data_IF_273440550331
#
_entry.id   IF_273440550331
#
_cell.length_a   1.000
_cell.length_b   1.000
_cell.length_c   1.000
_cell.angle_alpha   90.00
_cell.angle_beta   90.00
_cell.angle_gamma   90.00
#
_symmetry.space_group_name_H-M   'P 1'
#
loop_
_entity.id
_entity.type
_entity.pdbx_description
1 polymer ?
#
# COMPACT_ATOMS: atom_id res chain seq x y z
N UNK A 1 -2.64 -6.87 -23.96
CA UNK A 1 -2.74 -6.67 -22.70
C UNK A 1 -2.14 -8.01 -21.69
N UNK A 2 -2.69 -9.28 -21.92
CA UNK A 2 -1.67 -10.24 -21.71
C UNK A 2 -0.39 -10.71 -22.16
N UNK A 3 -0.15 -10.33 -23.37
CA UNK A 3 1.53 -10.42 -23.82
C UNK A 3 2.40 -9.79 -23.35
N UNK A 4 2.06 -8.16 -23.35
CA UNK A 4 3.18 -7.14 -22.52
C UNK A 4 3.20 -7.86 -21.10
N UNK A 5 1.62 -8.31 -20.17
CA UNK A 5 1.85 -8.53 -18.99
C UNK A 5 3.13 -10.39 -18.86
N UNK A 6 2.77 -10.84 -19.49
CA UNK A 6 3.67 -12.12 -19.78
C UNK A 6 5.10 -11.42 -19.76
N UNK A 7 5.47 -10.76 -20.95
CA UNK A 7 7.10 -10.38 -21.20
C UNK A 7 7.83 -9.77 -19.68
N UNK A 8 6.74 -9.14 -19.17
CA UNK A 8 7.39 -8.26 -17.53
C UNK A 8 7.36 -9.36 -16.52
N UNK A 9 6.40 -10.35 -16.92
CA UNK A 9 6.90 -11.47 -15.82
C UNK A 9 7.96 -12.45 -15.95
N UNK A 10 8.20 -13.08 -17.09
CA UNK A 10 9.09 -13.40 -17.74
C UNK A 10 10.56 -12.94 -17.52
N UNK A 11 10.45 -11.72 -18.18
CA UNK A 11 11.96 -10.88 -18.54
C UNK A 11 12.76 -9.68 -16.72
N UNK A 12 11.42 -9.75 -16.20
CA UNK A 12 11.89 -8.95 -15.28
C UNK A 12 11.32 -9.32 -13.60
N UNK A 13 11.07 -10.24 -13.74
CA UNK A 13 10.65 -10.83 -12.36
C UNK A 13 9.32 -10.28 -11.87
N UNK A 14 8.82 -9.90 -12.35
CA UNK A 14 7.71 -9.45 -11.64
C UNK A 14 6.47 -10.04 -11.91
N UNK A 15 6.01 -10.44 -10.34
CA UNK A 15 4.66 -11.52 -10.64
C UNK A 15 3.89 -11.25 -10.37
N UNK A 16 3.62 -9.95 -10.23
CA UNK A 16 1.90 -9.38 -10.36
C UNK A 16 2.03 -8.33 -11.13
N UNK A 17 1.14 -7.67 -12.56
CA UNK A 17 0.56 -6.57 -12.99
C UNK A 17 -0.81 -6.14 -12.80
N UNK A 18 -1.28 -5.18 -11.94
CA UNK A 18 -2.49 -5.12 -12.23
C UNK A 18 -2.47 -3.05 -12.70
N UNK A 19 -3.43 -3.23 -13.47
CA UNK A 19 -4.26 -1.57 -14.09
C UNK A 19 -4.92 -1.21 -13.33
N UNK A 20 -4.61 -0.44 -12.36
CA UNK A 20 -6.07 0.75 -11.77
C UNK A 20 -5.53 -0.01 -10.53
N UNK A 21 -5.17 -0.43 -9.76
CA UNK A 21 -5.41 -1.41 -8.67
C UNK A 21 -6.42 -0.94 -7.32
N UNK A 22 -6.93 0.17 -7.41
CA UNK A 22 -8.23 0.41 -6.78
C UNK A 22 -9.26 0.61 -7.16
N UNK A 23 -9.20 0.61 -8.53
CA UNK A 23 -10.75 1.21 -9.19
C UNK A 23 -11.48 -0.22 -9.10
N UNK A 24 -12.03 -0.22 -8.02
CA UNK A 24 -13.20 -1.40 -8.16
C UNK A 24 -14.42 -2.29 -9.39
N UNK A 25 -14.27 -1.46 -10.53
CA UNK A 25 -14.72 -2.38 -11.72
C UNK A 25 -13.90 -1.64 -13.01
N UNK A 26 -12.96 -2.55 -13.56
CA UNK A 26 -12.48 -2.29 -14.68
C UNK A 26 -12.70 -3.16 -15.78
N UNK A 27 -13.82 -2.83 -17.13
CA UNK A 27 -14.03 -4.56 -17.86
C UNK A 27 -15.30 -4.19 -18.52
N UNK A 28 -16.11 -3.28 -18.48
CA UNK A 28 -17.96 -3.98 -19.30
C UNK A 28 -18.19 -2.93 -19.64
N UNK A 29 -18.25 -1.50 -19.60
CA UNK A 29 -18.73 -0.17 -19.84
C UNK A 29 -17.63 0.87 -21.19
N UNK A 30 -18.52 1.53 -21.69
CA UNK A 30 -17.65 2.46 -22.99
C UNK A 30 -16.57 3.02 -22.08
N UNK A 31 -17.08 3.74 -21.07
CA UNK A 31 -16.19 4.66 -20.17
C UNK A 31 -15.17 4.48 -19.75
N UNK A 32 -14.84 3.30 -19.68
CA UNK A 32 -13.19 2.29 -19.56
C UNK A 32 -12.35 1.62 -20.76
N UNK A 33 -13.03 2.15 -21.90
CA UNK A 33 -11.69 2.04 -22.73
C UNK A 33 -10.81 2.77 -22.65
N UNK A 34 -10.82 4.14 -22.39
CA UNK A 34 -9.90 5.20 -21.98
C UNK A 34 -8.57 4.81 -20.29
N UNK A 35 -9.10 4.10 -19.97
CA UNK A 35 -8.93 3.28 -18.46
C UNK A 35 -7.90 2.34 -19.29
N UNK A 36 -7.90 1.70 -20.07
CA UNK A 36 -7.30 0.41 -20.53
C UNK A 36 -6.14 0.95 -21.74
N UNK A 37 -6.67 1.80 -22.59
CA UNK A 37 -5.45 2.54 -23.21
C UNK A 37 -4.73 3.37 -22.28
N UNK A 38 -4.93 3.79 -20.81
CA UNK A 38 -3.83 4.67 -20.46
C UNK A 38 -2.92 3.17 -19.59
N UNK A 39 -3.56 1.98 -19.36
CA UNK A 39 -2.91 1.20 -18.84
C UNK A 39 -2.07 0.68 -19.27
N UNK A 40 -2.34 0.27 -20.77
CA UNK A 40 -1.46 0.17 -21.97
C UNK A 40 0.19 1.19 -22.34
N UNK A 41 0.02 2.07 -22.38
CA UNK A 41 0.49 2.92 -21.99
C UNK A 41 1.68 2.81 -20.79
N UNK A 42 0.95 2.80 -20.00
CA UNK A 42 1.88 3.29 -18.98
C UNK A 42 3.08 1.86 -18.91
N UNK A 43 2.19 0.50 -19.26
CA UNK A 43 3.22 -0.41 -19.18
C UNK A 43 3.90 -0.64 -20.47
N UNK A 44 4.16 0.53 -21.52
CA UNK A 44 4.99 0.70 -22.52
C UNK A 44 6.08 1.09 -22.11
N UNK A 45 5.96 2.28 -21.49
CA UNK A 45 6.59 3.49 -20.93
C UNK A 45 7.23 2.26 -19.52
N UNK A 46 6.93 1.49 -18.85
CA UNK A 46 7.28 0.95 -17.77
C UNK A 46 8.51 -0.07 -18.02
N UNK A 47 7.93 -0.97 -19.00
CA UNK A 47 8.98 -2.10 -19.91
C UNK A 47 10.12 -1.24 -20.55
N UNK A 48 10.27 -0.39 -21.10
CA UNK A 48 11.44 0.69 -21.51
C UNK A 48 12.21 1.04 -20.64
N UNK A 49 11.39 1.63 -19.12
CA UNK A 49 12.25 2.15 -18.40
C UNK A 49 12.49 1.02 -17.78
N UNK A 50 12.17 -0.27 -17.45
CA UNK A 50 13.32 -1.67 -16.89
C UNK A 50 14.22 -1.72 -17.62
N UNK A 51 13.98 -1.82 -19.12
CA UNK A 51 15.36 -2.63 -19.68
C UNK A 51 16.63 -1.21 -19.67
N UNK A 52 16.62 -0.58 -19.25
CA UNK A 52 17.43 0.99 -18.72
C UNK A 52 18.25 0.60 -17.09
N UNK A 53 17.27 -0.18 -16.12
CA UNK A 53 17.84 -0.08 -14.80
C UNK A 53 18.56 -1.84 -14.54
N UNK A 54 19.24 -1.65 -13.79
CA UNK A 54 19.95 -2.83 -13.52
C UNK A 54 19.28 -3.72 -11.80
N UNK A 55 18.37 -3.17 -11.67
CA UNK A 55 17.69 -3.89 -10.32
C UNK A 55 15.89 -4.32 -10.26
N UNK A 56 15.64 -5.53 -10.44
CA UNK A 56 14.07 -5.27 -10.73
C UNK A 56 13.31 -6.57 -9.87
N UNK A 57 13.85 -6.54 -8.62
CA UNK A 57 13.48 -7.36 -7.98
C UNK A 57 11.76 -5.98 -6.93
N UNK A 58 10.75 -5.87 -7.30
CA UNK A 58 9.50 -5.59 -7.46
C UNK A 58 8.72 -6.86 -8.17
N UNK A 59 7.81 -7.31 -6.65
CA UNK A 59 6.61 -9.02 -7.00
C UNK A 59 5.79 -8.07 -7.54
N UNK A 60 5.00 -6.77 -7.31
CA UNK A 60 3.99 -6.51 -7.54
C UNK A 60 4.20 -4.79 -8.06
N UNK A 61 3.43 -5.01 -9.78
CA UNK A 61 3.50 -3.23 -10.13
C UNK A 61 2.10 -2.87 -10.46
N UNK A 62 1.70 -1.58 -10.20
CA UNK A 62 0.16 -1.74 -10.25
C UNK A 62 0.64 0.05 -11.49
N UNK A 63 0.05 -0.37 -12.49
CA UNK A 63 0.01 1.38 -13.48
C UNK A 63 -1.42 2.22 -12.81
N UNK A 64 -0.90 3.21 -12.40
CA UNK A 64 -1.53 3.93 -11.68
C UNK A 64 -1.42 5.84 -11.95
N UNK A 65 -2.25 6.55 -11.56
CA UNK A 65 -2.22 7.80 -11.77
C UNK A 65 -0.93 8.70 -10.92
N UNK A 66 -0.44 7.55 -10.35
CA UNK A 66 1.13 8.19 -9.42
C UNK A 66 2.17 7.44 -8.98
N UNK A 67 2.87 7.96 -8.85
CA UNK A 67 4.30 7.00 -8.60
C UNK A 67 3.98 6.67 -7.03
N UNK A 68 4.71 5.45 -6.51
CA UNK A 68 4.23 4.68 -5.11
C UNK A 68 4.86 4.29 -4.61
N UNK A 69 5.50 4.00 -3.29
CA UNK A 69 6.60 2.25 -2.98
C UNK A 69 5.49 2.48 -1.99
N UNK A 70 4.79 0.94 -1.86
CA UNK A 70 3.97 0.56 -0.87
C UNK A 70 4.32 -0.79 -0.07
N UNK A 71 3.42 -1.63 0.54
CA UNK A 71 3.85 -2.69 0.73
C UNK A 71 5.50 -3.54 1.31
N UNK A 72 6.26 -2.32 1.97
CA UNK A 72 7.58 -2.83 2.23
C UNK A 72 8.18 -3.03 1.08
N UNK A 73 7.69 -1.99 0.74
CA UNK A 73 8.95 -2.24 -0.81
C UNK A 73 8.60 -3.11 -1.84
N UNK A 74 8.15 -4.06 -2.00
CA UNK A 74 7.82 -4.95 -2.88
C UNK A 74 6.65 -4.51 -4.02
N UNK A 75 5.83 -3.47 -3.72
CA UNK A 75 4.44 -2.96 -4.30
C UNK A 75 5.09 -1.62 -4.84
N UNK A 76 5.21 -1.58 -6.04
CA UNK A 76 4.84 0.02 -6.82
C UNK A 76 3.94 0.45 -7.85
N UNK A 77 3.65 1.62 -7.38
CA UNK A 77 2.67 2.10 -8.26
C UNK A 77 3.42 2.94 -9.14
N UNK A 78 3.08 2.93 -10.88
CA UNK A 78 3.77 3.57 -11.31
C UNK A 78 2.88 4.70 -12.17
N UNK A 79 3.01 6.16 -12.30
CA UNK A 79 1.72 7.11 -13.12
C UNK A 79 2.10 6.40 -14.49
N UNK A 80 1.03 6.40 -14.92
CA UNK A 80 0.75 5.94 -16.39
C UNK A 80 1.07 6.97 -17.58
N UNK A 81 1.17 8.02 -17.10
CA UNK A 81 1.30 9.54 -18.01
C UNK A 81 2.83 9.69 -18.38
N UNK A 82 3.91 8.96 -16.89
CA UNK A 82 5.00 9.18 -16.90
C UNK A 82 5.84 8.51 -18.49
N UNK A 83 6.70 9.64 -18.46
CA UNK A 83 8.11 8.91 -19.46
C UNK A 83 8.56 7.93 -19.05
N UNK A 84 9.43 7.46 -19.81
CA UNK A 84 10.67 6.16 -19.49
C UNK A 84 11.63 6.73 -18.53
N UNK A 85 12.12 7.79 -18.90
CA UNK A 85 12.77 8.65 -18.03
C UNK A 85 12.79 8.79 -16.42
N UNK A 86 11.51 8.99 -16.51
CA UNK A 86 10.77 9.62 -14.98
C UNK A 86 10.38 8.31 -14.33
N UNK A 87 9.50 7.46 -15.26
CA UNK A 87 9.74 6.08 -14.36
C UNK A 87 11.31 5.42 -14.00
N UNK A 88 12.00 5.32 -14.96
CA UNK A 88 13.26 5.20 -14.83
C UNK A 88 14.40 6.17 -13.17
N UNK A 89 14.02 7.25 -13.27
CA UNK A 89 14.02 7.65 -12.28
C UNK A 89 13.73 7.74 -10.76
N UNK A 90 12.22 7.31 -11.47
CA UNK A 90 11.33 6.83 -9.86
C UNK A 90 12.22 5.48 -9.61
N UNK A 91 12.03 4.60 -10.26
CA UNK A 91 12.90 2.81 -10.14
C UNK A 91 14.30 3.17 -9.19
N UNK A 92 15.29 4.23 -9.93
CA UNK A 92 16.44 4.04 -8.99
C UNK A 92 16.27 5.19 -7.63
N UNK A 93 15.64 5.77 -7.34
CA UNK A 93 15.52 6.54 -6.06
C UNK A 93 15.29 5.80 -5.21
N UNK A 94 15.31 4.31 -5.16
CA UNK A 94 15.09 3.38 -4.02
C UNK A 94 16.12 3.02 -3.24
N UNK A 95 15.72 3.21 -1.90
CA UNK A 95 16.38 2.97 -0.72
C UNK A 95 17.12 1.90 -1.20
N UNK A 96 18.55 1.73 -0.36
CA UNK A 96 19.64 0.60 -0.61
C UNK A 96 18.90 -0.71 0.39
N UNK A 97 19.24 -1.90 0.13
CA UNK A 97 18.47 -2.74 0.93
C UNK A 97 18.90 -3.17 2.51
N UNK A 98 20.24 -2.09 2.93
CA UNK A 98 20.54 -2.07 3.91
C UNK A 98 19.17 -0.90 4.87
N UNK A 99 18.84 0.37 4.12
CA UNK A 99 18.07 1.45 4.78
C UNK A 99 16.81 0.67 4.94
N UNK A 100 16.40 0.20 3.77
CA UNK A 100 15.14 -0.59 3.90
C UNK A 100 14.74 -1.89 5.03
N UNK A 101 15.84 -2.65 5.09
CA UNK A 101 16.00 -3.79 5.98
C UNK A 101 16.05 -2.44 7.76
N UNK A 102 16.16 -2.10 7.55
CA UNK A 102 16.07 -0.65 9.01
C UNK A 102 14.74 0.32 9.09
N UNK A 103 14.10 0.40 7.77
CA UNK A 103 12.73 0.90 7.57
C UNK A 103 11.98 -0.42 8.11
N UNK A 104 12.14 -1.83 7.82
CA UNK A 104 10.96 -2.75 7.90
C UNK A 104 11.59 -3.28 9.40
N UNK A 105 12.29 -2.67 10.41
CA UNK A 105 12.78 -3.34 11.56
C UNK A 105 11.58 -2.21 12.28
N UNK A 106 12.03 -1.13 12.01
CA UNK A 106 11.20 -0.18 12.54
C UNK A 106 9.81 -0.51 12.75
N UNK A 107 9.39 -0.94 11.74
CA UNK A 107 7.68 -1.47 11.42
C UNK A 107 7.42 -2.57 12.20
N UNK A 108 8.35 -3.46 12.48
CA UNK A 108 8.31 -4.59 13.34
C UNK A 108 8.27 -4.49 14.58
N UNK A 109 9.45 -3.53 14.96
CA UNK A 109 9.19 -2.91 16.29
C UNK A 109 7.92 -2.41 16.63
N UNK A 110 7.18 -1.44 16.08
CA UNK A 110 5.93 -1.15 16.42
C UNK A 110 4.64 -2.08 16.69
N UNK A 111 4.62 -3.22 15.83
CA UNK A 111 3.74 -3.67 15.23
C UNK A 111 3.68 -5.06 16.87
N UNK A 112 4.99 -4.92 17.45
CA UNK A 112 5.08 -5.54 18.17
C UNK A 112 4.78 -5.01 19.80
N UNK A 113 5.43 -3.84 19.68
CA UNK A 113 4.80 -2.86 20.78
C UNK A 113 3.18 -2.78 21.15
N UNK A 114 2.18 -2.43 19.58
CA UNK A 114 1.41 -2.32 19.29
C UNK A 114 0.52 -3.80 19.61
N UNK A 115 0.58 -4.31 19.32
CA UNK A 115 0.52 -6.23 19.52
C UNK A 115 0.46 -6.50 21.14
N UNK A 116 1.70 -6.62 21.85
CA UNK A 116 1.53 -6.36 23.03
C UNK A 116 0.55 -5.82 24.09
N UNK A 117 0.01 -4.21 23.43
CA UNK A 117 -0.93 -3.67 24.19
C UNK A 117 -2.38 -4.25 23.67
N UNK A 118 -2.43 -5.53 23.22
CA UNK A 118 -3.28 -6.36 22.71
C UNK A 118 -4.61 -5.70 21.88
N UNK A 119 -4.36 -4.36 21.81
CA UNK A 119 -4.95 -3.27 20.52
C UNK A 119 -5.92 -4.57 19.17
N UNK A 120 -5.17 -5.31 18.52
CA UNK A 120 -5.68 -5.87 17.80
C UNK A 120 -5.11 -7.58 17.41
N UNK A 121 -5.31 -8.23 16.88
CA UNK A 121 -4.90 -9.59 16.31
C UNK A 121 -4.08 -9.43 15.26
N UNK A 122 -5.05 -8.64 14.20
CA UNK A 122 -4.20 -8.04 12.98
C UNK A 122 -4.00 -6.65 12.57
N UNK A 123 -2.85 -5.91 12.23
CA UNK A 123 -2.62 -5.02 11.97
C UNK A 123 -1.94 -4.71 10.64
N UNK A 124 -2.15 -4.36 9.65
CA UNK A 124 -1.92 -4.20 8.59
C UNK A 124 -2.19 -2.64 8.25
N UNK A 125 -1.15 -1.83 6.66
CA UNK A 125 -1.56 -1.11 5.99
C UNK A 125 -2.17 -1.64 4.30
N UNK A 126 -2.94 -0.17 4.00
CA UNK A 126 -3.86 -0.39 2.77
C UNK A 126 -2.16 -0.50 1.77
N UNK A 127 -2.87 -1.10 0.29
CA UNK A 127 -1.29 -0.80 -0.64
C UNK A 127 -1.68 0.69 -1.17
N UNK A 128 -2.67 1.46 -0.63
CA UNK A 128 -3.32 3.17 -1.21
C UNK A 128 -2.11 4.15 -0.69
N UNK A 129 -1.29 3.47 0.51
CA UNK A 129 -0.72 4.53 1.44
C UNK A 129 0.80 4.36 1.32
N UNK A 130 1.81 4.95 0.68
CA UNK A 130 2.89 5.13 0.99
C UNK A 130 3.82 3.93 2.07
N UNK A 131 4.82 3.84 2.33
CA UNK A 131 5.44 2.97 3.25
C UNK A 131 5.97 3.82 4.34
N UNK A 132 5.98 5.16 3.95
CA UNK A 132 6.35 6.22 5.05
C UNK A 132 4.76 6.61 6.14
N UNK A 133 4.14 6.91 4.88
CA UNK A 133 2.79 6.83 5.63
C UNK A 133 2.14 6.14 6.33
N UNK A 134 2.79 4.75 6.17
CA UNK A 134 2.01 3.63 6.70
C UNK A 134 2.95 3.41 8.29
N UNK A 135 4.33 3.86 7.93
CA UNK A 135 5.22 4.02 9.39
C UNK A 135 4.44 5.28 10.14
N UNK A 136 4.17 6.37 9.60
CA UNK A 136 3.71 7.62 10.40
C UNK A 136 1.88 6.46 11.17
N UNK A 137 1.47 5.82 10.57
CA UNK A 137 0.36 5.48 11.25
C UNK A 137 0.50 4.15 12.26
N UNK A 138 1.62 3.27 12.11
CA UNK A 138 2.30 2.81 13.20
C UNK A 138 2.49 3.45 14.31
N UNK A 139 3.13 4.69 14.27
CA UNK A 139 3.82 5.16 15.47
C UNK A 139 1.99 6.02 16.06
N UNK A 140 1.68 6.75 15.14
CA UNK A 140 0.06 7.06 16.12
C UNK A 140 -0.68 6.31 16.66
N UNK A 141 -0.37 4.81 15.76
CA UNK A 141 -1.37 3.83 16.69
C UNK A 141 -0.34 3.27 17.97
N UNK A 142 0.91 3.14 17.86
CA UNK A 142 1.44 2.71 19.37
C UNK A 142 1.69 3.72 20.45
N UNK A 143 1.21 4.83 20.00
CA UNK A 143 0.95 6.12 21.13
C UNK A 143 -0.46 5.68 21.74
N UNK A 144 -1.14 5.36 21.56
CA UNK A 144 -2.59 4.66 22.17
C UNK A 144 -2.20 4.12 23.28
N UNK A 145 -2.23 4.65 24.18
CA UNK A 145 -2.65 4.02 25.90
C UNK A 145 -3.83 4.04 25.69
N UNK A 146 -3.42 2.21 25.74
CA UNK A 146 -4.30 1.67 26.34
C UNK A 146 -4.88 1.91 28.16
N UNK A 147 -4.74 2.93 28.62
CA UNK A 147 -5.27 2.98 30.00
C UNK A 147 -5.69 2.41 30.91
N UNK A 148 -6.95 1.10 30.16
CA UNK A 148 -7.15 -0.04 30.99
C UNK A 148 -6.30 -1.34 30.37
N UNK A 149 -5.33 -1.62 31.20
CA UNK A 149 -4.66 -2.96 30.56
C UNK A 149 -5.62 -4.35 30.33
N UNK A 150 -6.80 -3.98 31.27
CA UNK A 150 -7.84 -4.60 31.80
C UNK A 150 -8.73 -5.61 30.47
N UNK A 151 -9.09 -4.65 29.24
CA UNK A 151 -9.76 -4.78 28.36
C UNK A 151 -9.29 -4.65 26.89
N UNK A 152 -9.04 -5.85 26.08
CA UNK A 152 -9.19 -6.29 25.17
C UNK A 152 -10.28 -5.21 23.81
N UNK A 153 -9.68 -4.67 23.07
CA UNK A 153 -10.10 -3.65 22.17
C UNK A 153 -11.68 -4.58 21.31
N UNK A 154 -11.52 -5.53 21.74
CA UNK A 154 -12.89 -6.16 20.66
C UNK A 154 -12.18 -6.37 18.86
N UNK A 155 -11.23 -5.91 18.73
CA UNK A 155 -10.99 -5.02 17.17
C UNK A 155 -10.05 -6.88 16.73
N UNK A 156 -10.75 -7.54 15.63
CA UNK A 156 -10.04 -8.46 15.05
C UNK A 156 -8.89 -8.12 14.27
N UNK A 157 -9.04 -6.74 13.26
CA UNK A 157 -8.38 -6.42 12.32
C UNK A 157 -8.47 -4.19 12.36
N UNK A 158 -7.17 -3.93 12.64
CA UNK A 158 -7.15 -2.61 12.00
C UNK A 158 -6.28 -2.36 10.64
N UNK A 159 -6.99 -1.76 9.96
CA UNK A 159 -6.43 -1.29 8.55
C UNK A 159 -5.97 0.09 8.81
N UNK A 160 -4.99 0.76 8.47
CA UNK A 160 -4.14 1.60 8.11
C UNK A 160 -4.03 2.34 6.85
N UNK A 161 -5.02 3.13 6.64
CA UNK A 161 -5.24 3.87 4.92
C UNK A 161 -4.95 5.67 4.89
N UNK A 162 -5.53 6.22 3.74
CA UNK A 162 -5.31 7.47 3.46
C UNK A 162 -6.61 8.51 4.75
N UNK A 163 -7.76 7.60 5.01
CA UNK A 163 -8.61 8.32 5.73
C UNK A 163 -9.51 7.42 6.42
N UNK A 164 -10.19 7.68 7.46
CA UNK A 164 -10.85 6.51 7.93
C UNK A 164 -12.38 7.04 7.58
N UNK A 165 -12.87 4.99 7.37
CA UNK A 165 -14.28 5.13 7.20
C UNK A 165 -14.73 4.11 7.95
N UNK A 166 -16.41 3.82 7.67
CA UNK A 166 -17.03 2.36 7.99
C UNK A 166 -16.03 1.29 7.53
N UNK A 167 -16.10 0.47 8.45
CA UNK A 167 -15.67 -0.85 8.10
C UNK A 167 -16.53 -1.96 7.24
N UNK A 168 -16.08 -2.52 6.05
CA UNK A 168 -16.95 -3.33 5.71
C UNK A 168 -17.17 -4.93 6.36
N UNK A 169 -17.05 -4.84 7.38
CA UNK A 169 -17.27 -6.29 8.42
C UNK A 169 -16.95 -6.01 10.24
N UNK A 170 -17.67 -6.56 10.71
CA UNK A 170 -17.39 -6.29 12.65
C UNK A 170 -16.29 -6.70 13.23
N UNK A 171 -15.96 -6.01 13.38
CA UNK A 171 -14.69 -6.29 14.49
C UNK A 171 -13.63 -5.92 13.73
N UNK A 172 -13.84 -5.00 12.71
CA UNK A 172 -12.64 -4.17 11.67
C UNK A 172 -12.73 -2.81 11.95
N UNK A 173 -11.06 -2.48 11.79
CA UNK A 173 -11.39 -0.95 12.30
C UNK A 173 -10.54 0.17 11.00
N UNK A 174 -10.98 0.87 10.63
CA UNK A 174 -10.42 1.49 9.53
C UNK A 174 -9.82 2.89 9.96
N UNK A 175 -8.81 2.77 9.83
CA UNK A 175 -8.05 4.61 10.28
C UNK A 175 -6.77 5.32 9.42
N UNK A 176 -7.15 6.38 9.48
CA UNK A 176 -6.31 7.25 8.76
C UNK A 176 -5.20 7.45 9.07
N UNK A 177 -3.56 7.35 8.74
CA UNK A 177 -2.27 7.58 9.13
C UNK A 177 -2.37 8.71 9.81
N UNK A 178 -2.61 9.79 9.50
CA UNK A 178 -3.00 10.42 10.21
C UNK A 178 -3.46 11.12 11.54
N UNK A 179 -4.82 10.22 11.80
CA UNK A 179 -5.05 9.83 13.02
C UNK A 179 -4.70 9.51 14.34
N UNK A 180 -4.22 10.29 15.30
CA UNK A 180 -4.18 9.50 16.86
C UNK A 180 -5.41 9.50 17.40
N UNK A 181 -5.45 8.29 17.42
CA UNK A 181 -6.57 7.52 18.35
C UNK A 181 -7.35 7.84 18.92
N UNK A 182 -7.27 9.40 19.43
CA UNK A 182 -7.94 10.27 20.92
C UNK A 182 -9.33 10.06 20.53
N UNK A 183 -10.04 10.21 19.22
CA UNK A 183 -11.28 10.35 18.49
C UNK A 183 -11.84 9.01 17.94
N UNK A 184 -11.50 8.06 18.21
CA UNK A 184 -11.96 6.34 18.16
C UNK A 184 -13.03 5.43 18.66
N UNK A 185 -12.82 6.45 20.14
CA UNK A 185 -13.63 5.35 21.46
C UNK A 185 -15.30 6.05 21.21
N UNK A 186 -15.20 7.28 19.77
CA UNK A 186 -16.75 7.45 19.76
C UNK A 186 -17.53 6.77 18.66
N UNK A 187 -16.75 5.76 18.32
CA UNK A 187 -17.05 4.91 16.99
C UNK A 187 -17.74 3.37 17.68
N UNK A 188 -17.30 3.30 18.66
CA UNK A 188 -17.71 1.91 19.27
C UNK A 188 -19.28 1.99 20.42
N UNK A 189 -19.48 2.84 20.51
CA UNK A 189 -20.76 3.50 21.34
C UNK A 189 -22.02 3.49 20.33
N UNK A 190 -21.98 3.85 18.96
CA UNK A 190 -23.27 3.88 18.24
C UNK A 190 -23.42 2.19 17.79
N UNK A 191 -23.19 1.08 17.88
CA UNK A 191 -23.10 -0.53 17.67
C UNK A 191 -23.79 -1.20 19.13
N UNK A 192 -24.31 -0.79 20.05
CA UNK A 192 -25.17 -1.41 20.69
C UNK A 192 -26.41 -0.25 21.18
#
# INVERSE_FOLDING_TARGET
MVEKKQLLEKEFGIETLECFPFIKKIGFTEDQIPLIQRCLQGVSSLQEALTRIKHDNYKEVGISNRFLRTAGFHTILVNWKATPEEIEKFLNQRLDQQQQNEFMDKIRALKKEIGNQGLAKEIYCSKEISNNDCLKGYKNLAEVQNSKRTRRTGWHEIMITHSSFLADKPNKLILGFEKHLQHAKSANERSL
#
